data_IF_730778071703
#
_entry.id   IF_730778071703
#
_cell.length_a   1.000
_cell.length_b   1.000
_cell.length_c   1.000
_cell.angle_alpha   90.00
_cell.angle_beta   90.00
_cell.angle_gamma   90.00
#
_symmetry.space_group_name_H-M   'P 1'
#
loop_
_entity.id
_entity.type
_entity.pdbx_description
1 polymer ?
#
# COMPACT_ATOMS: atom_id res chain seq x y z
N UNK A 1 -0.36 27.13 7.23
CA UNK A 1 0.57 26.47 7.30
C UNK A 1 1.16 25.00 8.08
N UNK A 2 1.30 25.55 9.63
CA UNK A 2 1.47 24.48 10.41
C UNK A 2 0.24 23.12 10.43
N UNK A 3 -0.84 23.71 10.16
CA UNK A 3 -1.92 22.34 10.58
C UNK A 3 -2.10 21.19 8.91
N UNK A 4 -1.97 21.77 7.80
CA UNK A 4 -1.23 21.47 6.70
C UNK A 4 -0.50 20.49 6.78
N UNK A 5 0.55 20.86 6.62
CA UNK A 5 2.40 20.14 7.37
C UNK A 5 1.66 18.72 8.69
N UNK A 6 1.08 19.23 9.61
CA UNK A 6 1.09 17.92 11.00
C UNK A 6 0.10 17.12 9.95
N UNK A 7 -1.00 17.29 9.55
CA UNK A 7 -1.88 16.58 8.78
C UNK A 7 -0.97 15.87 7.55
N UNK A 8 -0.23 15.97 7.27
CA UNK A 8 0.60 15.26 5.89
C UNK A 8 1.61 14.33 6.85
N UNK A 9 2.15 15.22 7.64
CA UNK A 9 3.45 14.05 8.64
C UNK A 9 2.59 13.28 9.23
N UNK A 10 1.38 13.27 9.84
CA UNK A 10 0.18 12.62 10.58
C UNK A 10 -0.22 11.55 9.75
N UNK A 11 -0.66 11.41 8.37
CA UNK A 11 -0.64 10.78 6.78
C UNK A 11 0.13 9.89 6.77
N UNK A 12 1.28 10.14 6.40
CA UNK A 12 2.61 9.58 5.87
C UNK A 12 2.81 8.62 7.35
N UNK A 13 3.15 9.19 8.54
CA UNK A 13 3.19 8.19 9.65
C UNK A 13 2.57 7.22 9.73
N UNK A 14 1.33 6.89 9.86
CA UNK A 14 0.09 6.36 9.54
C UNK A 14 -0.27 5.28 8.44
N UNK A 15 0.12 5.61 7.33
CA UNK A 15 0.68 4.97 6.17
C UNK A 15 1.65 4.27 6.16
N UNK A 16 2.77 4.52 6.78
CA UNK A 16 4.14 4.00 6.89
C UNK A 16 3.75 3.17 8.23
N UNK A 17 3.05 2.86 9.07
CA UNK A 17 2.79 2.44 10.59
C UNK A 17 2.05 0.64 9.78
N UNK A 18 1.13 1.36 8.86
CA UNK A 18 0.26 0.33 8.70
C UNK A 18 0.85 -0.63 7.04
N UNK A 19 1.99 -0.12 6.40
CA UNK A 19 2.63 -0.96 5.86
C UNK A 19 3.66 -1.99 6.58
N UNK A 20 4.29 -1.94 7.91
CA UNK A 20 4.78 -2.90 8.52
C UNK A 20 4.40 -3.93 9.33
N UNK A 21 3.07 -3.30 9.67
CA UNK A 21 1.96 -4.27 10.38
C UNK A 21 1.62 -4.90 9.28
N UNK A 22 0.98 -4.58 7.84
CA UNK A 22 1.00 -5.41 6.90
C UNK A 22 1.80 -6.44 6.68
N UNK A 23 3.29 -5.65 6.83
CA UNK A 23 3.86 -7.60 6.02
C UNK A 23 3.76 -8.60 7.57
N UNK A 24 4.06 -7.94 8.55
CA UNK A 24 4.34 -8.78 9.68
C UNK A 24 3.02 -9.71 9.77
N UNK A 25 1.84 -9.15 9.26
CA UNK A 25 0.68 -9.69 9.48
C UNK A 25 0.39 -11.24 8.27
N UNK A 26 0.66 -10.64 6.83
CA UNK A 26 0.59 -11.45 5.59
C UNK A 26 1.45 -12.58 5.66
N UNK A 27 2.86 -11.96 6.04
CA UNK A 27 3.65 -13.58 6.36
C UNK A 27 3.12 -14.16 7.19
N UNK A 28 2.36 -13.99 8.82
CA UNK A 28 1.77 -14.64 9.76
C UNK A 28 0.41 -15.54 8.86
N UNK A 29 -0.19 -14.71 8.44
CA UNK A 29 -1.80 -15.63 7.68
C UNK A 29 -1.29 -16.36 6.62
N UNK A 30 -0.07 -16.41 5.43
CA UNK A 30 0.10 -16.95 4.81
C UNK A 30 1.28 -18.40 4.79
N UNK A 31 1.71 -18.29 5.62
CA UNK A 31 2.23 -19.45 6.74
C UNK A 31 0.79 -20.25 7.43
N UNK A 32 0.04 -19.87 7.58
CA UNK A 32 -1.48 -20.51 8.60
C UNK A 32 -2.48 -20.69 7.73
N UNK A 33 -2.09 -20.50 5.98
CA UNK A 33 -3.03 -20.60 5.29
C UNK A 33 -2.92 -21.94 4.36
N UNK A 34 -1.26 -21.90 4.11
CA UNK A 34 -0.86 -22.85 3.17
C UNK A 34 0.47 -23.59 3.77
N UNK A 35 1.45 -23.31 3.99
CA UNK A 35 2.98 -23.56 4.12
C UNK A 35 3.86 -22.73 3.94
N UNK A 36 4.96 -22.57 4.80
CA UNK A 36 6.31 -21.98 5.25
C UNK A 36 7.22 -21.27 4.49
N UNK A 37 6.96 -22.69 2.75
CA UNK A 37 7.70 -22.36 2.11
C UNK A 37 7.09 -20.66 0.57
N UNK A 38 5.77 -21.14 1.12
CA UNK A 38 4.85 -20.09 0.13
C UNK A 38 4.91 -18.67 0.88
N UNK A 39 5.29 -18.53 2.09
CA UNK A 39 4.66 -17.36 2.98
C UNK A 39 5.47 -16.06 2.89
N UNK A 40 6.44 -15.93 1.51
CA UNK A 40 7.18 -14.58 1.15
C UNK A 40 7.00 -14.59 -0.02
N UNK A 41 5.70 -14.98 -1.20
CA UNK A 41 4.76 -14.87 -2.12
C UNK A 41 4.17 -13.63 -1.97
N UNK A 42 3.45 -13.45 -1.04
CA UNK A 42 3.19 -12.04 -0.63
C UNK A 42 3.92 -11.14 -0.32
N UNK A 43 4.77 -10.91 -0.29
CA UNK A 43 5.47 -9.91 0.09
C UNK A 43 6.25 -9.60 -0.97
N UNK A 44 6.47 -10.77 -2.11
CA UNK A 44 7.06 -10.49 -3.42
C UNK A 44 6.30 -9.69 -4.14
N UNK A 45 5.04 -9.94 -4.52
CA UNK A 45 3.68 -9.22 -4.92
C UNK A 45 3.86 -7.94 -4.36
N UNK A 46 3.41 -7.64 -3.38
CA UNK A 46 3.57 -6.32 -2.41
C UNK A 46 4.58 -5.25 -3.35
N UNK A 47 6.04 -5.68 -3.50
CA UNK A 47 7.01 -4.83 -3.75
C UNK A 47 7.23 -4.97 -4.89
N UNK A 48 6.24 -5.80 -5.75
CA UNK A 48 6.74 -6.12 -7.25
C UNK A 48 5.43 -5.24 -7.93
N UNK A 49 4.44 -4.59 -7.41
CA UNK A 49 3.27 -3.78 -7.48
C UNK A 49 3.61 -2.45 -6.81
N UNK A 50 3.92 -2.59 -6.18
CA UNK A 50 4.67 -0.83 -5.00
C UNK A 50 5.64 -0.70 -6.56
N UNK A 51 6.68 -1.34 -6.80
CA UNK A 51 8.18 -1.00 -8.05
C UNK A 51 7.44 -0.88 -9.37
N UNK A 52 6.39 -1.17 -9.59
CA UNK A 52 6.07 -1.11 -11.49
C UNK A 52 5.39 0.51 -11.24
N UNK A 53 4.15 0.84 -9.92
CA UNK A 53 3.70 1.56 -9.61
C UNK A 53 4.85 3.38 -9.67
N UNK A 54 5.92 2.87 -9.04
CA UNK A 54 6.70 3.73 -8.58
C UNK A 54 7.28 4.75 -9.76
N UNK A 55 7.61 3.69 -10.95
CA UNK A 55 8.01 4.45 -12.43
C UNK A 55 7.33 4.93 -12.89
N UNK A 56 5.73 4.71 -13.30
CA UNK A 56 4.66 5.09 -13.94
C UNK A 56 3.81 6.41 -12.62
N UNK A 57 4.13 6.16 -11.27
CA UNK A 57 3.66 7.97 -10.51
C UNK A 57 4.41 9.31 -10.69
N UNK A 58 5.84 9.31 -10.93
CA UNK A 58 6.44 10.56 -11.30
C UNK A 58 5.74 11.03 -12.59
N UNK A 59 5.11 10.00 -13.59
CA UNK A 59 5.38 11.02 -14.85
C UNK A 59 3.58 11.16 -14.94
N UNK A 60 2.85 10.78 -14.15
CA UNK A 60 0.98 10.89 -13.57
C UNK A 60 1.12 12.37 -12.75
N UNK A 61 1.86 11.94 -12.02
CA UNK A 61 2.29 13.74 -10.90
C UNK A 61 2.43 14.89 -11.67
N UNK A 62 3.57 14.38 -12.69
CA UNK A 62 3.97 15.57 -13.44
C UNK A 62 2.68 16.00 -14.61
N UNK A 63 2.17 15.24 -15.41
CA UNK A 63 0.97 15.56 -15.94
C UNK A 63 -0.58 16.24 -15.39
N UNK A 64 -1.03 15.69 -14.40
CA UNK A 64 -2.05 15.71 -13.83
C UNK A 64 -1.98 16.52 -12.31
N UNK A 65 -1.22 16.37 -11.72
CA UNK A 65 -0.83 16.97 -10.28
C UNK A 65 -0.79 15.62 -9.49
N UNK A 66 -0.72 16.63 -7.97
CA UNK A 66 -0.50 15.67 -6.71
C UNK A 66 -2.45 14.68 -6.71
N UNK A 67 -2.66 15.70 -6.48
CA UNK A 67 -4.17 15.17 -6.13
C UNK A 67 -4.80 13.33 -6.48
N UNK A 68 -5.04 13.79 -8.07
CA UNK A 68 -5.41 12.12 -8.26
C UNK A 68 -4.83 11.11 -8.28
N UNK A 69 -3.09 10.68 -8.00
CA UNK A 69 -2.67 9.96 -7.88
C UNK A 69 -3.03 9.47 -6.08
N UNK A 70 -2.77 10.67 -5.07
CA UNK A 70 -2.94 10.04 -4.28
C UNK A 70 -4.67 9.50 -3.47
N UNK A 71 -5.82 10.16 -4.39
CA UNK A 71 -7.03 8.97 -4.29
C UNK A 71 -7.46 8.04 -4.98
N UNK A 72 -6.34 8.00 -5.83
CA UNK A 72 -6.07 6.59 -6.16
C UNK A 72 -5.62 5.32 -5.74
N UNK A 73 -4.46 5.98 -5.21
CA UNK A 73 -3.59 5.50 -3.85
C UNK A 73 -4.71 5.11 -2.74
N UNK A 74 -5.10 5.65 -2.09
CA UNK A 74 -6.27 5.71 -1.09
C UNK A 74 -6.99 4.44 -1.44
N UNK A 75 -7.87 4.59 -2.75
CA UNK A 75 -8.76 3.58 -3.24
C UNK A 75 -8.19 2.07 -3.38
N UNK A 76 -6.94 2.35 -3.82
CA UNK A 76 -6.57 1.11 -3.80
C UNK A 76 -5.71 0.47 -2.43
N UNK A 77 -5.40 1.13 -1.51
CA UNK A 77 -5.10 0.67 -0.59
C UNK A 77 -6.85 -0.09 0.11
N UNK A 78 -7.78 0.86 0.45
CA UNK A 78 -9.29 0.17 0.31
C UNK A 78 -9.60 -0.82 -0.04
N UNK A 79 -9.72 -0.92 -1.13
CA UNK A 79 -9.89 -2.37 -1.91
C UNK A 79 -8.90 -3.49 -1.80
N UNK A 80 -8.06 -3.09 -1.48
CA UNK A 80 -6.56 -4.17 -1.01
C UNK A 80 -7.08 -4.57 -0.03
N UNK A 81 -7.41 -3.77 0.83
CA UNK A 81 -7.81 -4.04 2.90
C UNK A 81 -8.84 -5.13 2.60
N UNK A 82 -10.29 -4.44 2.00
CA UNK A 82 -11.24 -5.52 2.22
C UNK A 82 -11.43 -6.61 1.39
N UNK A 83 -10.06 -6.44 0.33
CA UNK A 83 -9.76 -8.03 0.10
C UNK A 83 -9.44 -9.48 0.78
N UNK A 84 -8.31 -8.33 1.35
CA UNK A 84 -7.54 -9.05 2.97
C UNK A 84 -8.73 -9.70 3.59
N UNK A 85 -9.24 -8.76 4.02
CA UNK A 85 -10.63 -9.34 4.76
C UNK A 85 -11.66 -10.63 4.28
N UNK A 86 -11.64 -10.24 3.27
CA UNK A 86 -12.51 -11.39 3.03
C UNK A 86 -11.50 -12.56 2.58
N UNK A 87 -10.19 -12.52 1.94
CA UNK A 87 -8.97 -13.48 1.90
C UNK A 87 -9.08 -14.45 3.51
N UNK A 88 -8.89 -13.81 4.48
CA UNK A 88 -8.91 -14.20 5.85
C UNK A 88 -9.65 -14.67 6.52
N UNK A 89 -11.23 -14.44 5.94
CA UNK A 89 -12.58 -15.25 5.98
C UNK A 89 -12.42 -16.25 5.60
N UNK A 90 -12.43 -16.49 4.82
CA UNK A 90 -12.38 -17.70 3.75
C UNK A 90 -10.74 -18.78 3.68
N UNK A 91 -9.88 -18.09 4.07
CA UNK A 91 -8.27 -18.53 3.79
C UNK A 91 -8.19 -18.92 2.61
N UNK A 92 -8.64 -17.70 1.68
CA UNK A 92 -8.29 -17.97 0.46
C UNK A 92 -6.55 -17.11 0.18
N UNK A 93 -5.63 -18.27 -0.34
CA UNK A 93 -4.34 -17.92 0.16
C UNK A 93 -3.89 -17.11 -1.31
N UNK A 94 -4.36 -17.12 -2.69
CA UNK A 94 -4.55 -16.29 -3.67
C UNK A 94 -5.30 -15.19 -3.79
N UNK A 95 -6.27 -15.15 -2.90
CA UNK A 95 -6.83 -13.66 -2.37
C UNK A 95 -5.80 -12.68 -1.69
N UNK A 96 -5.48 -13.32 -0.77
CA UNK A 96 -3.92 -12.37 0.33
C UNK A 96 -3.41 -12.14 -0.97
N UNK A 97 -2.40 -12.96 -1.85
CA UNK A 97 -1.83 -12.51 -2.53
C UNK A 97 -2.17 -11.18 -3.54
N UNK A 98 -3.30 -11.39 -4.02
CA UNK A 98 -3.84 -10.07 -4.84
C UNK A 98 -3.94 -9.03 -4.04
N UNK A 99 -4.51 -9.59 -2.94
CA UNK A 99 -4.97 -8.23 -1.69
C UNK A 99 -3.48 -7.41 -1.45
N UNK A 100 -2.37 -8.18 -0.94
CA UNK A 100 -1.34 -7.46 -0.56
C UNK A 100 -0.68 -6.84 -2.13
N UNK A 101 -0.73 -7.33 -2.66
CA UNK A 101 -0.13 -6.89 -3.96
C UNK A 101 -1.58 -5.05 -4.39
N UNK A 102 -2.48 -5.15 -3.82
CA UNK A 102 -3.16 -4.22 -3.82
C UNK A 102 -3.14 -3.18 -3.17
N UNK A 103 -2.52 -3.37 -1.87
CA UNK A 103 -2.38 -2.47 -0.77
C UNK A 103 -0.82 -1.91 -1.15
N UNK A 104 0.05 -2.62 -1.68
CA UNK A 104 1.78 -1.97 -1.74
C UNK A 104 0.96 -1.29 -2.79
N UNK A 105 0.42 -0.86 -3.38
CA UNK A 105 0.39 -0.07 -4.53
C UNK A 105 0.09 1.82 -4.55
N UNK A 106 -0.26 1.10 -2.86
CA UNK A 106 -0.31 3.09 -1.91
C UNK A 106 0.37 3.10 -1.32
N UNK A 107 1.61 2.13 -1.60
CA UNK A 107 2.76 2.90 -0.81
C UNK A 107 3.49 3.76 -1.52
N UNK A 108 3.46 3.69 -2.67
CA UNK A 108 4.44 4.96 -3.45
C UNK A 108 4.03 6.28 -3.35
N UNK A 109 2.49 5.98 -3.27
CA UNK A 109 2.15 7.53 -3.09
C UNK A 109 2.13 8.19 -1.80
N UNK A 110 1.72 6.94 -1.15
CA UNK A 110 2.39 8.20 0.77
C UNK A 110 3.94 8.76 0.55
N UNK A 111 4.67 7.51 0.03
CA UNK A 111 5.99 8.61 -0.26
C UNK A 111 5.72 9.41 -1.01
N UNK A 112 5.14 10.40 -1.50
CA UNK A 112 4.85 11.46 -2.52
C UNK A 112 4.03 12.34 -1.27
N UNK A 113 3.41 12.39 -0.44
CA UNK A 113 3.14 12.90 0.36
C UNK A 113 4.15 13.82 1.02
N UNK A 114 5.13 13.57 1.80
CA UNK A 114 6.44 14.24 2.08
C UNK A 114 6.76 15.37 0.93
N UNK A 115 6.86 15.23 0.12
CA UNK A 115 7.36 16.19 -1.43
C UNK A 115 5.82 17.10 -1.50
N UNK A 116 4.68 16.33 -1.41
CA UNK A 116 3.78 17.69 -1.45
C UNK A 116 3.82 18.50 -0.70
N UNK A 117 3.87 18.28 0.71
CA UNK A 117 4.42 19.15 2.03
C UNK A 117 5.82 20.36 1.65
N UNK A 118 6.04 20.17 1.06
CA UNK A 118 7.52 21.86 0.63
C UNK A 118 6.76 22.33 -0.20
N UNK A 119 5.74 21.79 -0.87
CA UNK A 119 4.79 22.99 -2.00
C UNK A 119 4.06 24.16 -1.26
N UNK A 120 3.45 24.16 -0.33
CA UNK A 120 3.17 24.85 0.43
C UNK A 120 3.87 25.82 1.51
#
# INVERSE_FOLDING_TARGET
MLWNILLLALSWSLGQGIFFIQISITTLAATSFINWYLATIPIGSMLLVATIWSVFLPRVIARYGYRPPFYFGALMGMIGAGLCIVAAWFKLYWLLVVSAAFIDGQVPCTFYYRLAGLQF
#
